data_IF_867996507041
#
_entry.id   IF_867996507041
#
_cell.length_a   1.000
_cell.length_b   1.000
_cell.length_c   1.000
_cell.angle_alpha   90.00
_cell.angle_beta   90.00
_cell.angle_gamma   90.00
#
_symmetry.space_group_name_H-M   'P 1'
#
loop_
_entity.id
_entity.type
_entity.pdbx_description
1 polymer ?
#
# COMPACT_ATOMS: atom_id res chain seq x y z
N UNK A 1 -12.61 12.81 20.52
CA UNK A 1 -12.18 13.02 19.01
C UNK A 1 -10.40 12.96 19.05
N UNK A 2 -9.95 11.75 19.22
CA UNK A 2 -8.35 11.90 18.92
C UNK A 2 -8.04 12.81 18.11
N UNK A 3 -7.27 13.92 17.99
CA UNK A 3 -6.68 14.57 17.09
C UNK A 3 -5.58 13.47 16.50
N UNK A 4 -5.70 12.88 15.27
CA UNK A 4 -4.69 12.40 14.40
C UNK A 4 -3.51 13.42 14.69
N UNK A 5 -2.69 13.12 15.60
CA UNK A 5 -1.00 13.82 16.00
C UNK A 5 -0.69 13.82 14.34
N UNK A 6 0.02 14.92 14.45
CA UNK A 6 0.97 14.61 13.40
C UNK A 6 1.33 13.81 12.22
N UNK A 7 0.73 13.39 11.53
CA UNK A 7 1.07 11.56 10.63
C UNK A 7 2.57 11.88 10.32
N UNK A 8 2.76 10.52 10.45
CA UNK A 8 4.48 10.65 10.52
C UNK A 8 5.13 10.19 8.88
N UNK A 9 3.76 9.47 8.63
CA UNK A 9 4.37 8.96 6.85
C UNK A 9 3.26 7.86 6.82
N UNK A 10 3.88 6.67 5.91
CA UNK A 10 2.71 5.70 5.62
C UNK A 10 3.32 4.54 5.57
N UNK A 11 2.85 3.21 6.05
CA UNK A 11 2.71 1.74 5.92
C UNK A 11 1.97 1.29 4.59
N UNK A 12 3.20 1.07 3.42
CA UNK A 12 2.77 0.46 2.12
C UNK A 12 2.63 -0.75 2.03
N UNK A 13 1.56 -1.94 1.95
CA UNK A 13 1.53 -2.98 1.78
C UNK A 13 1.40 -3.85 0.79
N UNK A 14 2.29 -5.23 0.71
CA UNK A 14 1.89 -5.64 -0.96
C UNK A 14 1.39 -6.97 -0.59
N UNK A 15 0.32 -7.57 -1.19
CA UNK A 15 0.05 -8.93 -0.94
C UNK A 15 -0.17 -9.91 -2.15
N UNK A 16 0.64 -11.01 -2.81
CA UNK A 16 0.18 -11.85 -3.58
C UNK A 16 -0.84 -12.05 -3.71
N UNK A 17 -1.76 -12.31 -4.21
CA UNK A 17 -3.12 -12.92 -4.26
C UNK A 17 -3.66 -14.13 -5.57
N UNK A 18 -3.91 -15.33 -4.87
CA UNK A 18 -3.98 -16.43 -6.19
C UNK A 18 -5.85 -16.66 -5.65
N UNK A 19 -6.64 -16.64 -7.04
CA UNK A 19 -7.93 -16.69 -6.49
C UNK A 19 -8.54 -15.61 -5.49
N UNK A 20 -8.10 -14.69 -5.37
CA UNK A 20 -8.34 -13.16 -4.36
C UNK A 20 -7.94 -13.46 -3.15
N UNK A 21 -7.11 -14.31 -2.76
CA UNK A 21 -6.98 -14.97 -1.16
C UNK A 21 -5.40 -14.83 -1.65
N UNK A 22 -4.56 -13.64 -0.26
CA UNK A 22 -3.27 -14.02 -0.13
C UNK A 22 -2.40 -15.43 0.05
N UNK A 23 -1.27 -15.60 -1.08
CA UNK A 23 -0.81 -16.74 -0.83
C UNK A 23 0.76 -16.59 -0.09
N UNK A 24 1.29 -15.34 0.19
CA UNK A 24 2.28 -15.19 1.15
C UNK A 24 1.88 -14.80 2.68
N UNK A 25 2.03 -15.78 3.66
CA UNK A 25 2.58 -15.77 4.92
C UNK A 25 2.75 -14.43 5.52
N UNK A 26 3.91 -13.68 4.57
CA UNK A 26 4.89 -13.01 4.59
C UNK A 26 4.12 -11.62 3.98
N UNK A 27 3.72 -10.59 4.76
CA UNK A 27 3.44 -9.34 4.40
C UNK A 27 4.63 -8.88 3.96
N UNK A 28 4.30 -8.05 2.82
CA UNK A 28 5.86 -7.04 2.26
C UNK A 28 5.25 -5.53 2.72
N UNK A 29 5.96 -5.13 3.46
CA UNK A 29 5.77 -3.83 3.95
C UNK A 29 7.02 -2.86 3.65
N UNK A 30 6.67 -1.39 3.31
CA UNK A 30 7.56 -0.55 3.18
C UNK A 30 6.91 0.71 3.95
N UNK A 31 7.98 1.53 4.29
CA UNK A 31 7.69 2.91 5.03
C UNK A 31 8.24 3.84 4.05
N UNK A 32 6.98 4.71 3.97
CA UNK A 32 7.74 6.22 3.52
C UNK A 32 7.39 7.16 4.71
N UNK A 33 8.57 7.95 5.44
CA UNK A 33 8.65 9.12 6.14
C UNK A 33 8.33 10.54 5.43
N UNK A 34 7.40 10.80 5.26
CA UNK A 34 6.45 11.75 4.37
C UNK A 34 5.22 11.72 4.62
N UNK A 35 4.90 12.75 5.14
CA UNK A 35 3.53 12.83 5.39
C UNK A 35 2.51 13.13 4.40
N UNK A 36 3.22 14.26 3.43
CA UNK A 36 2.77 15.26 2.07
C UNK A 36 2.54 13.77 1.05
N UNK A 37 3.36 12.98 1.05
CA UNK A 37 3.20 12.10 -0.15
C UNK A 37 2.15 11.40 -0.24
N UNK A 38 1.22 11.10 -1.17
CA UNK A 38 0.01 10.40 -1.86
C UNK A 38 0.30 9.71 -2.40
N UNK A 39 1.64 9.23 -2.98
CA UNK A 39 1.57 8.27 -4.31
C UNK A 39 2.84 7.13 -4.02
N UNK A 40 3.40 6.24 -4.73
CA UNK A 40 4.59 5.70 -4.32
C UNK A 40 4.39 4.86 -5.82
N UNK A 41 5.90 4.51 -6.19
CA UNK A 41 5.72 3.45 -7.41
C UNK A 41 6.00 2.52 -6.85
N UNK A 42 5.04 1.25 -7.22
CA UNK A 42 5.40 0.32 -6.51
C UNK A 42 6.26 -0.61 -7.74
N UNK A 43 7.39 -1.59 -7.68
CA UNK A 43 8.47 -2.25 -8.54
C UNK A 43 8.47 -3.80 -7.98
N UNK A 44 8.93 -5.06 -9.04
CA UNK A 44 9.40 -6.15 -8.52
C UNK A 44 7.89 -7.00 -8.82
N UNK A 45 7.22 -6.48 -9.81
CA UNK A 45 5.77 -6.85 -9.82
C UNK A 45 6.31 -8.10 -10.97
N UNK A 46 5.40 -9.46 -10.44
CA UNK A 46 5.87 -10.93 -11.28
C UNK A 46 4.17 -10.44 -12.66
N UNK A 47 4.97 -10.61 -13.55
CA UNK A 47 3.94 -11.03 -14.85
C UNK A 47 2.44 -12.04 -14.75
N UNK A 48 1.27 -11.65 -14.94
CA UNK A 48 0.41 -12.43 -14.65
C UNK A 48 -0.34 -12.74 -13.38
N UNK A 49 0.01 -11.80 -12.30
CA UNK A 49 0.08 -11.92 -10.78
C UNK A 49 -0.97 -11.15 -10.06
N UNK A 50 -2.06 -11.32 -9.60
CA UNK A 50 -2.62 -10.02 -8.91
C UNK A 50 -2.60 -9.88 -7.37
N UNK A 51 -2.14 -8.69 -7.34
CA UNK A 51 -1.80 -8.10 -5.57
C UNK A 51 -3.03 -7.23 -5.16
N UNK A 52 -2.86 -7.55 -3.59
CA UNK A 52 -3.83 -6.32 -3.34
C UNK A 52 -2.55 -5.20 -2.48
N UNK A 53 -2.91 -3.91 -2.15
CA UNK A 53 -2.37 -2.88 -1.87
C UNK A 53 -2.78 -2.15 -0.71
N UNK A 54 -2.60 -1.70 0.18
CA UNK A 54 -3.13 -1.60 1.49
C UNK A 54 -2.47 -0.19 2.30
N UNK A 55 -2.52 1.18 2.64
CA UNK A 55 -2.18 1.87 2.73
C UNK A 55 -2.45 2.16 4.08
N UNK A 56 -1.54 2.50 4.77
CA UNK A 56 -1.71 2.88 6.52
C UNK A 56 -0.84 3.86 7.43
N UNK A 57 -1.63 5.39 7.44
CA UNK A 57 -0.93 6.49 8.12
C UNK A 57 -0.82 5.59 9.36
N UNK A 58 0.41 6.62 9.76
CA UNK A 58 1.00 5.90 11.34
C UNK A 58 1.62 7.97 12.09
N UNK A 59 1.18 7.72 13.31
CA UNK A 59 1.85 8.72 14.04
C UNK A 59 2.48 8.10 14.96
N UNK A 60 2.81 9.02 15.81
CA UNK A 60 3.70 8.64 17.46
C UNK A 60 2.99 7.35 18.02
N UNK A 61 1.61 8.00 18.27
CA UNK A 61 0.49 7.37 19.46
C UNK A 61 -0.08 6.11 19.14
N UNK A 62 -0.78 5.59 17.50
CA UNK A 62 -0.76 4.40 16.92
C UNK A 62 -1.00 4.69 15.13
N UNK A 63 -1.02 3.60 14.46
CA UNK A 63 -1.13 3.45 13.19
C UNK A 63 -3.23 3.88 13.06
N UNK A 64 -2.98 4.78 11.99
CA UNK A 64 -4.74 4.88 11.78
C UNK A 64 -5.44 3.97 11.25
N UNK A 65 -6.73 3.60 10.88
CA UNK A 65 -7.59 2.83 10.59
C UNK A 65 -6.89 2.87 8.80
N UNK A 66 -6.83 1.09 8.13
CA UNK A 66 -6.25 0.77 6.90
C UNK A 66 -6.91 1.39 6.08
N UNK A 67 -6.02 2.39 5.20
CA UNK A 67 -7.30 2.56 3.55
C UNK A 67 -7.19 1.37 2.64
N UNK A 68 -8.05 0.45 2.20
CA UNK A 68 -7.68 -0.29 1.63
C UNK A 68 -7.83 0.02 0.34
N UNK A 69 -6.71 0.20 -0.81
CA UNK A 69 -6.92 0.28 -2.87
C UNK A 69 -6.54 -0.97 -3.00
N UNK A 70 -7.28 -1.45 -3.72
CA UNK A 70 -7.18 -2.99 -4.92
C UNK A 70 -6.74 -2.76 -6.29
N UNK A 71 -5.58 -2.57 -6.62
CA UNK A 71 -5.16 -2.54 -8.08
C UNK A 71 -5.34 -3.16 -8.96
N UNK A 72 -5.86 -3.94 -10.38
CA UNK A 72 -5.21 -5.10 -10.88
C UNK A 72 -4.75 -4.32 -11.96
N UNK A 73 -3.58 -5.00 -12.53
CA UNK A 73 -2.43 -4.73 -13.15
C UNK A 73 -2.80 -4.94 -14.57
N UNK A 74 -3.21 -4.16 -15.36
CA UNK A 74 -3.60 -5.23 -17.03
C UNK A 74 -2.65 -5.15 -18.26
N UNK A 75 -1.08 -5.49 -17.87
CA UNK A 75 -0.57 -5.43 -18.73
C UNK A 75 0.62 -6.79 -18.67
N UNK A 76 0.65 -7.49 -19.45
CA UNK A 76 1.74 -8.37 -19.97
C UNK A 76 3.41 -8.30 -20.05
N UNK A 77 3.56 -7.21 -20.17
CA UNK A 77 4.83 -7.04 -20.52
C UNK A 77 6.12 -6.49 -19.30
N UNK A 78 7.05 -7.22 -18.95
CA UNK A 78 7.70 -6.98 -17.83
C UNK A 78 8.42 -5.48 -18.01
N UNK A 79 9.00 -4.39 -17.45
CA UNK A 79 8.49 -4.27 -15.38
C UNK A 79 7.32 -3.98 -15.63
N UNK A 80 6.29 -4.93 -14.70
CA UNK A 80 4.87 -4.17 -14.10
C UNK A 80 5.56 -3.46 -13.27
N UNK A 81 4.91 -1.87 -13.24
CA UNK A 81 4.56 -1.30 -12.00
C UNK A 81 3.27 -0.70 -11.79
N UNK A 82 2.97 -0.40 -10.73
CA UNK A 82 1.97 -0.30 -10.35
C UNK A 82 2.08 1.50 -10.11
N UNK A 83 1.78 2.24 -10.16
CA UNK A 83 1.06 3.52 -9.28
C UNK A 83 0.14 3.37 -8.09
N UNK A 84 0.50 3.25 -7.00
CA UNK A 84 -0.54 3.38 -6.24
C UNK A 84 -0.74 4.92 -5.12
N UNK A 85 -2.35 5.55 -5.73
CA UNK A 85 -2.59 7.01 -5.23
C UNK A 85 -3.46 7.14 -3.82
N UNK A 86 -3.18 7.77 -2.78
CA UNK A 86 -4.24 7.88 -1.98
C UNK A 86 -4.63 9.11 -1.16
N UNK A 87 -6.32 9.17 -0.29
CA UNK A 87 -6.04 10.73 0.46
C UNK A 87 -5.97 10.36 1.48
N UNK A 88 -4.97 11.59 2.70
CA UNK A 88 -4.44 11.36 3.77
C UNK A 88 -5.12 10.81 4.51
N UNK A 89 -6.05 10.70 5.61
CA UNK A 89 -7.09 10.25 6.46
C UNK A 89 -7.27 12.01 6.94
N UNK A 90 -8.64 11.93 6.97
CA UNK A 90 -8.93 13.55 8.09
C UNK A 90 -8.87 13.12 9.79
#
# INVERSE_FOLDING_TARGET
MYANGDIIGYYVYKDKLLNGEPVNDKLQRSIIYDQHKTHTLITGLEPNTEYAFRINAFNRHAPSEPQTQSVTLLNDEAPLRARVDWKPPK
#
